data_IF_959140648953
#
_entry.id   IF_959140648953
#
_cell.length_a   1.000
_cell.length_b   1.000
_cell.length_c   1.000
_cell.angle_alpha   90.00
_cell.angle_beta   90.00
_cell.angle_gamma   90.00
#
_symmetry.space_group_name_H-M   'P 1'
#
loop_
_entity.id
_entity.type
_entity.pdbx_description
1 polymer ?
#
# COMPACT_ATOMS: atom_id res chain seq x y z
N UNK A 1 17.80 -23.35 -10.58
CA UNK A 1 18.15 -22.33 -10.12
C UNK A 1 17.25 -21.79 -9.15
N UNK A 2 17.09 -21.75 -7.92
CA UNK A 2 16.48 -21.04 -6.81
C UNK A 2 16.76 -19.63 -6.91
N UNK A 3 15.30 -18.78 -6.94
CA UNK A 3 15.48 -17.26 -6.69
C UNK A 3 14.00 -16.77 -5.74
N UNK A 4 14.21 -15.48 -5.11
CA UNK A 4 13.16 -15.35 -4.59
C UNK A 4 12.48 -13.45 -5.65
N UNK A 5 11.38 -13.41 -5.75
CA UNK A 5 11.06 -12.53 -6.73
C UNK A 5 10.22 -11.59 -6.30
N UNK A 6 11.15 -10.25 -6.27
CA UNK A 6 10.34 -9.21 -5.31
C UNK A 6 10.08 -8.06 -6.42
N UNK A 7 9.08 -7.75 -6.44
CA UNK A 7 8.65 -6.74 -7.35
C UNK A 7 7.65 -5.19 -6.49
N UNK A 8 8.21 -4.04 -6.95
CA UNK A 8 7.80 -2.58 -6.77
C UNK A 8 7.30 -2.37 -7.88
N UNK A 9 5.93 -1.23 -7.69
CA UNK A 9 4.92 -0.74 -7.93
C UNK A 9 5.44 0.96 -7.77
N UNK A 10 6.85 1.54 -7.87
CA UNK A 10 6.94 2.99 -7.63
C UNK A 10 6.43 3.57 -8.45
N UNK A 11 5.96 5.23 -8.05
CA UNK A 11 5.58 6.21 -8.59
C UNK A 11 5.64 6.63 -10.09
N UNK A 12 7.03 6.05 -10.61
CA UNK A 12 7.44 6.66 -12.00
C UNK A 12 7.95 5.28 -12.45
N UNK A 13 8.26 4.18 -11.53
CA UNK A 13 8.64 2.93 -12.35
C UNK A 13 8.38 1.52 -11.99
N UNK A 14 8.00 0.78 -12.57
CA UNK A 14 7.67 -0.85 -11.87
C UNK A 14 9.29 -1.51 -11.81
N UNK A 15 9.06 -2.02 -10.75
CA UNK A 15 10.62 -3.11 -10.93
C UNK A 15 10.46 -4.04 -10.42
N UNK A 16 10.87 -5.33 -10.97
CA UNK A 16 11.08 -6.39 -10.74
C UNK A 16 12.48 -7.73 -10.65
N UNK A 17 12.59 -7.97 -9.48
CA UNK A 17 14.15 -8.46 -9.41
C UNK A 17 14.28 -9.88 -8.48
N UNK A 18 14.87 -10.53 -8.92
CA UNK A 18 15.09 -11.72 -8.78
C UNK A 18 16.36 -11.99 -7.89
N UNK A 19 16.39 -12.60 -6.60
CA UNK A 19 17.31 -12.28 -5.66
C UNK A 19 17.84 -14.01 -5.44
N UNK A 20 18.83 -14.54 -4.96
CA UNK A 20 18.88 -15.95 -4.13
C UNK A 20 19.12 -15.90 -3.02
N UNK A 21 18.76 -16.51 -1.84
CA UNK A 21 18.48 -16.69 -0.64
C UNK A 21 19.82 -15.72 0.28
N UNK A 22 20.57 -15.25 -0.47
CA UNK A 22 21.70 -14.46 0.52
C UNK A 22 21.65 -12.78 -0.15
N UNK A 23 20.60 -12.48 -0.59
CA UNK A 23 20.10 -10.98 -1.50
C UNK A 23 20.34 -10.71 -2.55
N UNK A 24 21.61 -11.33 -3.22
CA UNK A 24 22.50 -11.45 -3.94
C UNK A 24 21.48 -11.05 -5.00
N UNK A 25 21.60 -10.19 -6.35
CA UNK A 25 20.74 -9.97 -7.16
C UNK A 25 21.19 -10.46 -8.01
N UNK A 26 20.14 -11.45 -8.76
CA UNK A 26 20.70 -12.51 -10.14
C UNK A 26 20.22 -11.82 -11.20
N UNK A 27 19.00 -11.28 -11.15
CA UNK A 27 18.27 -10.60 -12.31
C UNK A 27 17.38 -9.41 -12.05
N UNK A 28 16.87 -8.87 -13.08
CA UNK A 28 16.21 -7.20 -12.71
C UNK A 28 15.72 -7.18 -14.00
N UNK A 29 14.56 -6.57 -14.02
CA UNK A 29 13.50 -5.85 -15.15
C UNK A 29 13.02 -4.72 -14.41
N UNK A 30 12.32 -3.57 -15.52
CA UNK A 30 11.87 -2.32 -15.36
C UNK A 30 10.90 -2.02 -16.34
N UNK A 31 9.77 -1.13 -15.80
CA UNK A 31 8.78 -0.60 -16.53
C UNK A 31 8.66 0.70 -16.05
N UNK A 32 8.90 2.08 -17.13
CA UNK A 32 8.61 3.37 -16.94
C UNK A 32 7.47 3.83 -17.06
N UNK A 33 6.28 4.18 -16.00
CA UNK A 33 5.00 4.51 -16.38
C UNK A 33 4.60 5.85 -15.50
N UNK A 34 3.60 6.27 -15.74
CA UNK A 34 3.38 7.84 -15.47
C UNK A 34 2.11 7.51 -14.84
N UNK A 35 2.07 8.80 -13.61
CA UNK A 35 0.43 9.17 -13.06
C UNK A 35 -0.42 9.59 -14.19
N UNK A 36 -1.79 9.92 -14.24
CA UNK A 36 -2.53 10.45 -15.20
C UNK A 36 -2.66 11.75 -14.38
N UNK A 37 -3.36 12.69 -14.37
CA UNK A 37 -4.15 13.72 -14.05
C UNK A 37 -6.05 14.09 -14.90
N UNK A 38 -6.66 13.18 -14.08
CA UNK A 38 -7.94 13.39 -14.90
C UNK A 38 -8.98 13.84 -14.03
N UNK A 39 -9.98 14.89 -14.31
CA UNK A 39 -10.87 15.53 -13.88
C UNK A 39 -10.65 16.16 -12.45
N UNK A 40 -9.57 16.60 -12.27
CA UNK A 40 -8.70 16.99 -10.45
C UNK A 40 -7.88 15.74 -9.90
N UNK A 41 -7.78 14.80 -10.56
CA UNK A 41 -7.87 13.23 -9.67
C UNK A 41 -6.42 12.68 -10.47
N UNK A 42 -5.20 12.78 -9.35
CA UNK A 42 -4.27 11.83 -9.84
C UNK A 42 -4.50 10.24 -9.69
N UNK A 43 -3.90 9.91 -11.22
CA UNK A 43 -4.83 8.30 -11.02
C UNK A 43 -3.65 8.00 -11.56
N UNK A 44 -3.55 5.79 -11.51
CA UNK A 44 -2.48 5.24 -12.91
C UNK A 44 -4.13 4.20 -13.11
N UNK A 45 -4.17 4.45 -14.33
CA UNK A 45 -5.09 3.50 -14.97
C UNK A 45 -4.35 1.74 -14.32
N UNK A 46 -6.20 1.11 -14.14
CA UNK A 46 -5.79 -0.80 -13.43
C UNK A 46 -4.48 -1.27 -14.67
N UNK A 47 -5.17 -0.82 -15.69
CA UNK A 47 -4.51 -1.93 -17.11
C UNK A 47 -2.89 -1.51 -17.11
N UNK A 48 -2.66 -0.53 -16.78
CA UNK A 48 -1.31 0.31 -17.30
C UNK A 48 -0.13 -0.67 -15.65
N UNK A 49 -1.04 -1.03 -14.69
CA UNK A 49 -0.32 -1.67 -13.74
C UNK A 49 0.13 -3.08 -14.37
N UNK A 50 -0.58 -3.94 -15.12
CA UNK A 50 -0.77 -5.06 -15.50
C UNK A 50 0.07 -5.04 -16.88
N UNK A 51 0.19 -4.20 -17.80
CA UNK A 51 1.39 -4.00 -18.75
C UNK A 51 2.82 -3.77 -18.04
N UNK A 52 2.58 -2.75 -17.20
CA UNK A 52 3.90 -2.60 -16.75
C UNK A 52 4.77 -3.89 -15.64
N UNK A 53 3.87 -4.35 -14.96
CA UNK A 53 3.74 -5.54 -14.04
C UNK A 53 4.40 -6.98 -14.95
N UNK A 54 3.91 -7.49 -16.05
CA UNK A 54 4.25 -8.31 -17.05
C UNK A 54 5.26 -8.12 -17.56
N UNK A 55 6.10 -6.29 -18.19
CA UNK A 55 6.77 -6.32 -18.68
C UNK A 55 8.26 -6.25 -17.71
N UNK A 56 8.15 -6.11 -16.71
CA UNK A 56 9.40 -5.93 -15.75
C UNK A 56 9.75 -7.14 -15.25
N UNK A 57 8.65 -8.29 -14.87
CA UNK A 57 8.85 -9.71 -14.24
C UNK A 57 9.37 -10.39 -16.03
N UNK A 58 8.91 -10.11 -16.83
CA UNK A 58 8.86 -11.17 -18.03
C UNK A 58 10.82 -10.70 -18.44
N UNK A 59 10.78 -9.42 -18.06
CA UNK A 59 12.56 -8.88 -18.62
C UNK A 59 13.68 -9.78 -17.17
N UNK A 60 12.57 -9.89 -15.98
CA UNK A 60 13.90 -10.46 -15.04
C UNK A 60 14.03 -12.13 -15.02
N UNK A 61 12.75 -12.89 -15.75
CA UNK A 61 12.85 -14.08 -16.07
C UNK A 61 13.48 -14.21 -17.44
N UNK A 62 13.36 -13.35 -18.51
CA UNK A 62 14.42 -13.97 -19.40
C UNK A 62 15.76 -12.98 -19.47
N UNK A 63 16.24 -12.67 -17.93
CA UNK A 63 17.55 -12.83 -18.02
C UNK A 63 18.36 -13.89 -17.19
N UNK A 64 17.83 -14.71 -16.77
CA UNK A 64 17.76 -15.22 -15.97
C UNK A 64 17.36 -17.17 -16.44
N UNK A 65 17.08 -17.83 -17.24
CA UNK A 65 16.57 -18.87 -17.83
C UNK A 65 16.25 -20.11 -17.04
N UNK A 66 15.46 -20.68 -16.95
CA UNK A 66 15.12 -21.91 -16.00
C UNK A 66 15.27 -21.25 -14.79
N UNK A 67 15.51 -20.21 -14.16
CA UNK A 67 15.08 -19.94 -12.23
C UNK A 67 13.88 -20.82 -11.99
N UNK A 68 14.20 -21.03 -10.92
CA UNK A 68 12.42 -21.62 -10.18
C UNK A 68 12.45 -20.22 -8.71
N UNK A 69 11.58 -20.03 -9.13
CA UNK A 69 10.92 -18.53 -8.03
C UNK A 69 10.00 -19.55 -6.61
N UNK A 70 10.45 -19.16 -5.67
CA UNK A 70 10.53 -19.78 -4.17
C UNK A 70 9.30 -19.30 -3.60
N UNK A 71 9.74 -17.76 -3.77
CA UNK A 71 8.31 -17.21 -2.71
C UNK A 71 8.52 -15.78 -3.56
N UNK A 72 7.72 -14.79 -3.31
CA UNK A 72 7.22 -13.61 -3.72
C UNK A 72 7.10 -12.60 -3.11
N UNK A 73 7.31 -11.34 -3.16
CA UNK A 73 6.85 -10.24 -2.52
C UNK A 73 6.70 -9.02 -3.49
N UNK A 74 5.68 -8.18 -2.91
CA UNK A 74 4.97 -7.11 -3.58
C UNK A 74 5.13 -6.05 -2.76
N UNK A 75 5.54 -4.61 -3.13
CA UNK A 75 5.92 -3.61 -2.40
C UNK A 75 5.08 -2.25 -3.71
N UNK A 76 3.98 -1.55 -3.10
CA UNK A 76 3.90 -0.26 -3.42
C UNK A 76 3.74 0.90 -3.12
N UNK A 77 3.57 2.12 -3.87
CA UNK A 77 3.36 3.76 -3.13
C UNK A 77 2.26 3.07 -2.07
N UNK A 78 2.44 3.75 -0.86
CA UNK A 78 1.94 3.67 0.19
C UNK A 78 0.37 4.24 0.24
N UNK A 79 -0.63 4.52 0.64
CA UNK A 79 -1.70 4.93 0.68
C UNK A 79 -2.65 4.86 -0.57
N UNK A 80 -3.87 6.18 0.02
CA UNK A 80 -4.47 6.15 -1.89
C UNK A 80 -6.08 5.14 -1.60
N UNK A 81 -7.28 5.31 -2.35
CA UNK A 81 -7.97 5.17 -2.63
C UNK A 81 -8.61 4.32 -3.85
N UNK A 82 -8.38 2.99 -3.50
CA UNK A 82 -9.30 1.99 -4.67
C UNK A 82 -10.65 1.46 -3.75
N UNK A 83 -11.52 1.64 -4.77
CA UNK A 83 -12.54 0.90 -4.25
C UNK A 83 -13.53 0.41 -5.07
N UNK A 84 -14.02 -0.59 -4.59
CA UNK A 84 -14.83 -1.37 -5.79
C UNK A 84 -16.08 -2.32 -5.14
N UNK A 85 -16.72 -2.56 -5.93
CA UNK A 85 -18.39 -2.92 -5.52
C UNK A 85 -18.17 -4.57 -5.21
N UNK A 86 -19.71 -5.14 -4.99
CA UNK A 86 -19.78 -6.62 -4.68
C UNK A 86 -18.94 -7.52 -5.91
N UNK A 87 -19.56 -7.23 -7.08
CA UNK A 87 -18.95 -7.62 -8.24
C UNK A 87 -16.99 -7.29 -8.98
N UNK A 88 -16.89 -6.60 -8.03
CA UNK A 88 -15.14 -6.37 -7.95
C UNK A 88 -14.78 -5.40 -9.16
N UNK A 89 -15.83 -4.66 -9.69
CA UNK A 89 -15.46 -3.37 -10.19
C UNK A 89 -15.28 -2.21 -9.23
N UNK A 90 -14.05 -1.53 -10.33
CA UNK A 90 -13.39 -0.32 -9.72
C UNK A 90 -14.67 0.83 -9.58
N UNK A 91 -15.26 1.44 -8.76
CA UNK A 91 -16.18 2.13 -8.43
C UNK A 91 -15.91 3.90 -9.02
N UNK A 92 -14.80 4.48 -8.67
CA UNK A 92 -14.28 5.01 -8.91
C UNK A 92 -12.19 5.28 -9.77
N UNK A 93 -11.98 6.44 -10.30
CA UNK A 93 -10.28 6.40 -10.49
C UNK A 93 -9.77 6.02 -9.43
N UNK A 94 -8.73 5.30 -9.25
CA UNK A 94 -7.64 5.27 -8.34
C UNK A 94 -7.12 6.15 -7.86
N UNK A 95 -7.56 6.91 -6.86
CA UNK A 95 -7.09 8.39 -5.90
C UNK A 95 -5.66 8.04 -5.18
N UNK A 96 -4.64 8.59 -5.74
CA UNK A 96 -3.36 8.21 -5.15
C UNK A 96 -2.71 9.08 -4.28
N UNK A 97 -2.02 8.93 -3.63
CA UNK A 97 -1.24 9.52 -2.28
C UNK A 97 -0.91 11.03 -2.79
N UNK A 98 -1.15 11.51 -4.37
CA UNK A 98 -0.55 12.88 -4.47
C UNK A 98 -2.13 13.82 -4.50
N UNK A 99 -3.10 12.97 -4.07
CA UNK A 99 -4.14 13.89 -4.06
C UNK A 99 -4.57 14.70 -2.33
N UNK A 100 -4.82 15.89 -2.43
CA UNK A 100 -4.70 16.89 -0.97
C UNK A 100 -6.14 17.60 -1.17
N UNK A 101 -7.08 16.75 -1.89
CA UNK A 101 -8.73 17.40 -1.85
C UNK A 101 -9.20 16.89 -0.27
N UNK A 102 -8.98 16.00 0.50
CA UNK A 102 -9.40 15.35 1.80
C UNK A 102 -9.52 16.27 3.02
N UNK A 103 -8.59 17.37 2.99
CA UNK A 103 -8.15 18.49 4.06
C UNK A 103 -9.05 18.66 5.14
N UNK A 104 -10.34 18.34 4.92
CA UNK A 104 -11.58 18.65 6.00
C UNK A 104 -11.92 17.44 5.97
N UNK A 105 -11.94 16.54 5.43
CA UNK A 105 -12.27 15.21 6.50
C UNK A 105 -11.70 14.63 6.53
N UNK A 106 -9.87 14.55 7.04
CA UNK A 106 -9.08 14.77 7.44
C UNK A 106 -8.87 15.05 9.12
N UNK A 107 -9.01 16.20 8.96
CA UNK A 107 -9.30 17.40 10.10
C UNK A 107 -10.65 16.64 10.91
N UNK A 108 -11.93 16.21 10.40
CA UNK A 108 -12.70 15.91 11.12
C UNK A 108 -12.52 14.22 11.97
N UNK A 109 -12.12 13.43 11.51
CA UNK A 109 -11.17 12.69 11.48
C UNK A 109 -10.55 12.07 12.67
N UNK A 110 -9.10 13.17 12.55
CA UNK A 110 -7.71 13.49 13.63
C UNK A 110 -8.73 13.59 14.94
N UNK A 111 -9.71 14.76 14.67
CA UNK A 111 -10.47 15.20 15.84
C UNK A 111 -11.63 14.13 16.90
N UNK A 112 -12.09 13.00 15.54
CA UNK A 112 -13.09 11.93 15.61
C UNK A 112 -11.71 10.99 16.79
N UNK A 113 -11.33 10.73 16.42
CA UNK A 113 -10.39 9.61 16.74
C UNK A 113 -9.06 9.97 17.75
N UNK A 114 -8.90 11.33 17.46
CA UNK A 114 -7.55 12.05 18.77
C UNK A 114 -6.49 11.14 18.08
N UNK A 115 -6.11 10.80 16.51
CA UNK A 115 -5.15 10.07 16.33
C UNK A 115 -4.98 10.92 14.50
N UNK A 116 -3.72 10.95 14.43
CA UNK A 116 -3.30 11.92 13.12
C UNK A 116 -3.82 10.78 12.26
N UNK A 117 -4.70 11.89 10.82
CA UNK A 117 -5.32 11.32 9.85
C UNK A 117 -5.02 11.71 8.76
N UNK A 118 -3.74 11.15 7.98
CA UNK A 118 -3.52 12.28 6.58
C UNK A 118 -4.19 12.39 5.63
N UNK A 119 -4.09 13.36 5.11
CA UNK A 119 -5.00 13.43 3.52
C UNK A 119 -5.01 12.38 2.75
N UNK A 120 -4.08 11.83 2.29
CA UNK A 120 -3.72 10.68 1.38
C UNK A 120 -4.06 9.40 2.08
N UNK A 121 -4.69 9.00 3.50
CA UNK A 121 -5.18 7.98 3.75
C UNK A 121 -6.25 7.21 3.26
N UNK A 122 -6.71 5.88 2.85
CA UNK A 122 -7.50 5.57 2.35
C UNK A 122 -8.71 5.82 3.04
N UNK A 123 -9.06 6.36 4.04
CA UNK A 123 -9.85 6.58 5.29
C UNK A 123 -10.66 8.25 5.29
N UNK A 124 -9.50 9.02 4.95
CA UNK A 124 -9.52 10.21 4.50
C UNK A 124 -10.44 10.21 3.04
N UNK A 125 -9.80 9.48 2.13
CA UNK A 125 -11.02 9.61 1.11
C UNK A 125 -12.00 9.20 1.04
N UNK A 126 -12.51 8.17 1.56
CA UNK A 126 -13.68 7.77 2.09
C UNK A 126 -14.82 8.42 2.53
N UNK A 127 -13.92 8.75 3.60
CA UNK A 127 -14.85 10.08 4.46
C UNK A 127 -15.17 11.33 3.24
N UNK A 128 -14.13 11.72 3.02
CA UNK A 128 -14.15 12.61 1.99
C UNK A 128 -15.39 12.55 1.05
N UNK A 129 -15.40 11.40 0.45
CA UNK A 129 -16.71 11.26 -0.58
C UNK A 129 -18.04 10.90 0.14
N UNK A 130 -18.00 10.61 1.08
CA UNK A 130 -19.00 10.50 2.12
C UNK A 130 -19.34 12.10 2.23
N UNK A 131 -19.13 12.61 2.80
CA UNK A 131 -18.94 14.03 3.12
C UNK A 131 -19.57 14.94 1.38
N UNK A 132 -19.02 14.41 0.35
CA UNK A 132 -19.62 15.16 -0.76
C UNK A 132 -20.90 14.03 -1.64
N UNK A 133 -21.21 13.30 -0.93
CA UNK A 133 -21.99 12.53 -0.98
C UNK A 133 -21.75 12.10 -2.58
N UNK A 134 -20.78 11.42 -2.83
CA UNK A 134 -20.57 10.93 -4.20
C UNK A 134 -21.17 9.77 -4.07
N UNK A 135 -22.27 9.46 -5.42
CA UNK A 135 -22.91 8.44 -5.51
C UNK A 135 -22.01 7.07 -5.45
N UNK A 136 -21.27 6.58 -5.26
CA UNK A 136 -20.46 5.08 -5.18
C UNK A 136 -20.60 4.90 -3.63
N UNK A 137 -20.33 5.89 -2.58
CA UNK A 137 -20.20 5.19 -1.34
C UNK A 137 -21.03 3.90 -0.83
N UNK A 138 -22.28 4.09 -1.37
CA UNK A 138 -23.64 2.98 -0.78
C UNK A 138 -23.07 1.68 -1.43
N UNK A 139 -22.21 1.80 -2.42
CA UNK A 139 -21.84 0.55 -2.86
C UNK A 139 -20.32 0.09 -3.31
N UNK A 140 -19.86 0.66 -1.71
CA UNK A 140 -18.88 0.14 -1.59
C UNK A 140 -18.39 -1.38 -0.89
N UNK A 141 -17.66 -2.30 -1.36
CA UNK A 141 -17.96 -3.16 -0.63
C UNK A 141 -16.52 -3.87 -0.20
N UNK A 142 -15.32 -3.41 -0.80
CA UNK A 142 -13.76 -3.31 -0.12
C UNK A 142 -13.01 -1.97 -1.06
N UNK A 143 -12.64 -2.08 0.20
CA UNK A 143 -11.19 -0.74 -0.13
C UNK A 143 -9.96 -1.76 -0.61
N UNK A 144 -9.08 -1.39 -0.96
CA UNK A 144 -7.47 -1.90 -1.05
C UNK A 144 -6.38 -1.15 -1.68
N UNK A 145 -5.05 -0.83 -1.44
CA UNK A 145 -4.28 0.04 -1.96
C UNK A 145 -3.42 -0.82 -3.06
N UNK A 146 -2.69 -0.06 -3.79
CA UNK A 146 -2.15 -0.89 -5.07
C UNK A 146 -1.66 -2.16 -4.96
N UNK A 147 -0.74 -2.57 -4.28
CA UNK A 147 0.12 -3.26 -3.60
C UNK A 147 -1.10 -4.51 -3.19
N UNK A 148 -1.57 -4.33 -2.41
CA UNK A 148 -2.86 -5.09 -2.20
C UNK A 148 -3.82 -5.47 -3.41
N UNK A 149 -4.60 -4.49 -3.90
CA UNK A 149 -4.89 -4.95 -5.33
C UNK A 149 -4.57 -5.86 -6.01
N UNK A 150 -3.06 -6.02 -6.69
CA UNK A 150 -2.11 -6.93 -7.08
C UNK A 150 -1.86 -8.18 -6.48
N UNK A 151 -2.19 -8.10 -4.41
CA UNK A 151 -1.75 -9.46 -4.27
C UNK A 151 -3.22 -10.08 -4.12
N UNK A 152 -4.38 -9.97 -4.01
CA UNK A 152 -5.80 -10.29 -4.26
C UNK A 152 -5.52 -10.64 -5.61
N UNK A 153 -5.81 -9.92 -6.46
CA UNK A 153 -5.66 -10.23 -8.13
C UNK A 153 -4.74 -11.92 -8.28
N UNK A 154 -3.47 -11.58 -8.07
CA UNK A 154 -2.91 -13.32 -7.76
C UNK A 154 -2.70 -14.21 -6.87
N UNK A 155 -3.98 -13.73 -5.76
CA UNK A 155 -3.54 -15.40 -4.82
C UNK A 155 -5.19 -15.07 -4.39
N UNK A 156 -6.03 -14.60 -4.53
CA UNK A 156 -7.47 -14.46 -4.50
C UNK A 156 -7.98 -14.06 -3.00
N UNK A 157 -6.62 -13.60 -2.31
CA UNK A 157 -6.67 -13.02 -0.17
C UNK A 157 -6.64 -11.81 -0.28
N UNK A 158 -7.31 -11.15 0.42
CA UNK A 158 -7.76 -9.99 0.62
C UNK A 158 -6.69 -9.76 1.55
N UNK A 159 -5.56 -9.61 1.85
CA UNK A 159 -4.63 -9.04 2.35
C UNK A 159 -3.44 -8.21 2.33
N UNK A 160 -2.92 -7.34 3.37
CA UNK A 160 -1.52 -6.44 3.38
C UNK A 160 -0.84 -6.58 4.60
N UNK A 161 0.44 -5.88 4.54
CA UNK A 161 0.94 -6.07 5.81
C UNK A 161 0.22 -5.20 6.82
N UNK A 162 0.95 -4.83 8.18
CA UNK A 162 0.41 -3.97 9.14
C UNK A 162 0.72 -2.74 8.92
N UNK A 163 2.08 -2.69 8.25
CA UNK A 163 2.93 -1.36 7.70
C UNK A 163 1.54 -0.97 6.75
N UNK A 164 1.57 -1.28 5.61
CA UNK A 164 0.62 -1.12 4.30
C UNK A 164 -0.99 -0.88 4.82
N UNK A 165 -1.31 -1.70 5.76
CA UNK A 165 -3.06 -1.33 6.39
C UNK A 165 -2.89 0.25 7.49
N UNK A 166 -1.73 0.30 7.93
CA UNK A 166 -1.45 1.76 8.53
C UNK A 166 -1.55 3.05 8.03
N UNK A 167 -1.76 2.61 6.85
CA UNK A 167 -1.49 3.86 6.11
C UNK A 167 -3.18 3.51 5.46
N UNK A 168 -3.81 3.07 5.65
CA UNK A 168 -5.55 3.03 5.81
C UNK A 168 -5.87 3.07 6.56
N UNK A 169 -6.21 2.64 7.53
CA UNK A 169 -6.86 2.51 8.76
C UNK A 169 -5.37 2.60 10.06
N UNK A 170 -6.30 3.66 11.17
CA UNK A 170 -5.31 3.09 12.47
C UNK A 170 -5.18 1.69 12.63
N UNK A 171 -3.94 1.31 13.52
CA UNK A 171 -3.34 0.21 13.66
C UNK A 171 -3.04 0.41 15.35
N UNK A 172 -4.00 -0.94 15.84
CA UNK A 172 -3.26 -1.13 17.35
C UNK A 172 -1.93 -1.66 17.34
N UNK A 173 -1.09 -1.43 17.82
CA UNK A 173 0.03 -2.47 17.67
C UNK A 173 0.39 -3.37 18.78
N UNK A 174 -1.06 -3.20 19.74
CA UNK A 174 -0.92 -4.65 20.87
C UNK A 174 -1.27 -5.92 19.87
N UNK A 175 -2.59 -6.12 19.64
CA UNK A 175 -3.07 -6.56 18.53
C UNK A 175 -3.02 -6.99 16.69
N UNK A 176 -1.93 -5.75 16.10
CA UNK A 176 -1.25 -6.30 15.23
C UNK A 176 -2.39 -5.62 14.06
N UNK A 177 -3.43 -5.50 14.65
CA UNK A 177 -5.34 -5.19 13.67
C UNK A 177 -5.32 -3.71 13.99
N UNK A 178 -6.19 -3.28 13.36
CA UNK A 178 -7.44 -1.96 13.04
C UNK A 178 -7.77 -1.69 14.39
N UNK A 179 -7.36 -0.19 14.97
CA UNK A 179 -8.20 0.18 16.20
C UNK A 179 -9.33 -0.15 16.24
N UNK A 180 -9.94 -1.06 17.28
CA UNK A 180 -11.24 -1.55 16.92
C UNK A 180 -11.95 -0.43 18.16
N UNK A 181 -11.52 0.81 18.92
CA UNK A 181 -12.25 2.02 19.46
C UNK A 181 -12.64 2.63 18.07
N UNK A 182 -11.38 2.93 17.32
CA UNK A 182 -11.48 4.15 16.33
C UNK A 182 -12.37 3.33 14.85
N UNK A 183 -12.65 1.88 14.68
CA UNK A 183 -13.41 1.33 13.85
C UNK A 183 -14.65 1.37 14.17
N UNK A 184 -15.59 1.66 15.79
CA UNK A 184 -16.65 1.78 16.24
C UNK A 184 -16.85 3.15 16.14
N UNK A 185 -16.26 3.99 16.51
CA UNK A 185 -16.49 5.45 15.97
C UNK A 185 -16.72 5.99 14.74
N UNK A 186 -15.92 5.48 13.74
CA UNK A 186 -16.16 5.79 12.52
C UNK A 186 -17.78 5.22 12.07
N UNK A 187 -17.49 4.02 12.33
CA UNK A 187 -19.10 3.32 11.98
C UNK A 187 -20.67 3.66 12.33
N UNK A 188 -20.40 4.20 13.60
CA UNK A 188 -20.98 5.50 14.31
C UNK A 188 -21.79 6.46 13.46
N UNK A 189 -20.40 7.29 12.79
CA UNK A 189 -20.30 8.37 12.41
C UNK A 189 -20.84 7.47 10.55
N UNK A 190 -20.79 7.03 10.09
CA UNK A 190 -20.99 6.16 8.72
C UNK A 190 -22.61 6.18 8.75
N UNK A 191 -22.88 5.34 9.83
CA UNK A 191 -24.76 4.70 9.76
C UNK A 191 -25.50 5.96 10.07
N UNK A 192 -24.65 6.95 10.67
CA UNK A 192 -25.64 8.29 10.98
C UNK A 192 -25.60 8.99 9.50
N UNK A 193 -24.98 8.63 8.78
CA UNK A 193 -24.84 9.31 7.34
C UNK A 193 -25.35 8.17 6.53
N UNK A 194 -26.12 7.18 6.49
CA UNK A 194 -26.84 6.37 5.92
C UNK A 194 -25.59 5.36 5.51
N UNK A 195 -24.67 5.12 5.61
CA UNK A 195 -23.77 3.85 4.94
C UNK A 195 -24.53 2.83 5.69
N UNK A 196 -24.56 1.87 4.66
CA UNK A 196 -25.06 0.30 4.58
C UNK A 196 -24.05 -0.72 5.17
N UNK A 197 -23.11 -0.34 5.23
CA UNK A 197 -21.92 -1.45 5.24
C UNK A 197 -20.83 -0.73 7.17
N UNK A 198 -20.05 -2.11 7.41
CA UNK A 198 -18.96 -1.74 8.32
C UNK A 198 -17.80 -1.16 8.12
N UNK A 199 -16.90 -0.72 8.39
CA UNK A 199 -15.35 -0.24 7.90
C UNK A 199 -14.49 -1.51 7.57
N UNK A 200 -15.06 -2.22 9.01
CA UNK A 200 -14.04 -3.42 9.14
C UNK A 200 -14.08 -4.32 7.66
N UNK A 201 -15.89 -4.44 7.36
CA UNK A 201 -15.79 -5.74 6.25
C UNK A 201 -14.95 -4.66 4.71
N UNK A 202 -14.26 -3.24 4.84
CA UNK A 202 -14.44 -3.21 3.75
C UNK A 202 -12.49 -3.14 3.78
N UNK A 203 -12.21 -3.49 5.00
CA UNK A 203 -11.13 -3.07 4.63
C UNK A 203 -9.83 -4.65 4.76
N UNK A 204 -8.87 -4.35 3.60
CA UNK A 204 -8.31 -6.19 3.50
C UNK A 204 -7.43 -6.62 5.63
N UNK A 205 -7.41 -7.49 5.54
CA UNK A 205 -6.91 -8.77 6.63
C UNK A 205 -4.88 -7.91 6.62
N UNK A 206 -5.21 -7.49 7.87
CA UNK A 206 -3.55 -6.78 8.23
C UNK A 206 -2.61 -7.99 9.15
N UNK A 207 -1.49 -8.02 8.10
CA UNK A 207 -0.62 -9.32 8.92
C UNK A 207 0.64 -8.52 8.89
N UNK A 208 1.33 -9.66 9.78
CA UNK A 208 2.68 -8.96 10.08
C UNK A 208 3.79 -9.39 9.45
N UNK A 209 4.56 -8.89 8.78
CA UNK A 209 5.70 -9.37 8.00
C UNK A 209 6.13 -10.47 8.32
N UNK A 210 6.77 -11.66 7.45
CA UNK A 210 7.49 -12.24 7.71
C UNK A 210 6.43 -13.90 7.96
N UNK A 211 4.99 -13.60 7.20
CA UNK A 211 3.61 -14.42 7.20
C UNK A 211 3.31 -14.54 6.41
N UNK A 212 2.95 -15.76 5.66
CA UNK A 212 2.32 -16.67 4.04
C UNK A 212 0.79 -15.58 3.94
N UNK A 213 1.15 -14.93 3.07
CA UNK A 213 -0.01 -13.76 2.69
C UNK A 213 -1.12 -14.59 2.12
N UNK A 214 -0.45 -15.97 1.03
CA UNK A 214 -1.51 -16.61 0.46
C UNK A 214 -0.37 -17.29 -0.52
N UNK A 215 -1.05 -17.77 -1.49
CA UNK A 215 0.04 -18.70 -2.77
C UNK A 215 -0.65 -18.02 -4.15
N UNK A 216 -0.26 -17.94 -5.17
CA UNK A 216 -0.10 -17.42 -6.33
C UNK A 216 -0.93 -19.06 -7.01
N UNK A 217 -2.25 -18.10 -7.44
CA UNK A 217 -2.92 -19.32 -8.30
C UNK A 217 -2.82 -19.31 -9.47
N UNK A 218 -3.34 -20.03 -10.04
CA UNK A 218 -3.15 -20.77 -11.94
C UNK A 218 -3.22 -19.48 -12.46
N UNK A 219 -4.42 -18.89 -12.38
CA UNK A 219 -5.16 -17.67 -12.73
C UNK A 219 -4.07 -16.15 -12.68
N UNK A 220 -3.46 -15.98 -11.62
CA UNK A 220 -2.51 -15.35 -10.91
C UNK A 220 -1.63 -15.25 -11.51
N UNK A 221 -0.79 -16.47 -11.82
CA UNK A 221 0.53 -17.09 -12.68
C UNK A 221 0.10 -16.95 -14.09
N UNK A 222 -1.18 -16.91 -14.57
CA UNK A 222 -1.38 -16.39 -16.43
C UNK A 222 -1.23 -14.90 -16.25
N UNK A 223 -1.80 -14.27 -14.70
CA UNK A 223 -1.88 -12.74 -15.55
C UNK A 223 -0.50 -12.14 -15.27
N UNK A 224 -0.13 -12.38 -14.82
CA UNK A 224 1.45 -12.25 -14.46
C UNK A 224 2.25 -12.52 -15.07
N UNK A 225 2.91 -13.35 -15.60
CA UNK A 225 3.47 -14.33 -16.36
C UNK A 225 2.62 -15.35 -17.42
N UNK A 226 2.04 -14.80 -18.49
CA UNK A 226 1.74 -15.15 -19.58
C UNK A 226 2.33 -16.30 -20.51
N UNK A 227 4.20 -16.77 -19.97
CA UNK A 227 4.83 -17.25 -21.19
C UNK A 227 4.82 -18.33 -19.60
N UNK A 228 4.35 -18.84 -18.77
CA UNK A 228 4.19 -20.14 -17.86
C UNK A 228 5.29 -20.62 -17.32
N UNK A 229 6.10 -19.40 -17.23
CA UNK A 229 7.38 -19.80 -16.27
C UNK A 229 6.88 -20.22 -15.05
N UNK A 230 6.41 -18.63 -13.76
CA UNK A 230 5.60 -18.70 -12.78
C UNK A 230 4.40 -20.44 -12.85
N UNK A 231 4.85 -20.74 -11.52
CA UNK A 231 3.96 -21.84 -11.59
C UNK A 231 3.09 -21.58 -10.01
N UNK A 232 1.57 -21.84 -10.47
CA UNK A 232 0.41 -22.04 -8.79
C UNK A 232 1.82 -22.56 -7.81
N UNK A 233 1.17 -22.32 -6.55
CA UNK A 233 1.85 -22.76 -5.63
C UNK A 233 2.98 -21.68 -4.78
N UNK A 234 3.38 -20.71 -5.58
CA UNK A 234 4.42 -20.36 -4.75
C UNK A 234 3.88 -19.17 -3.67
N UNK A 235 4.44 -19.28 -2.36
CA UNK A 235 4.11 -18.24 -1.45
C UNK A 235 4.39 -16.65 -1.42
N UNK A 236 3.55 -16.44 -1.16
CA UNK A 236 3.26 -14.66 -1.20
C UNK A 236 3.27 -14.33 0.45
N UNK A 237 4.66 -13.07 0.40
CA UNK A 237 4.36 -12.57 1.79
C UNK A 237 3.15 -11.45 1.47
N UNK A 238 3.06 -10.99 2.89
CA UNK A 238 2.17 -9.70 2.56
C UNK A 238 2.53 -8.74 1.93
N UNK A 239 1.44 -8.17 0.97
CA UNK A 239 1.95 -6.53 0.27
C UNK A 239 2.23 -5.54 1.27
N UNK A 240 3.34 -4.56 0.81
CA UNK A 240 3.69 -4.31 2.09
C UNK A 240 3.90 -2.46 1.30
N UNK A 241 3.91 -1.59 1.65
CA UNK A 241 3.83 -0.16 1.69
C UNK A 241 5.59 0.41 1.37
N UNK A 242 6.26 1.08 0.19
CA UNK A 242 7.23 1.32 -0.23
C UNK A 242 7.38 2.10 1.04
N UNK A 243 7.29 2.75 2.04
CA UNK A 243 7.72 3.28 2.91
C UNK A 243 8.32 2.39 3.90
N UNK A 244 7.85 1.21 4.50
CA UNK A 244 7.70 0.10 5.31
C UNK A 244 9.06 -0.50 4.40
N UNK A 245 9.03 -1.40 3.04
CA UNK A 245 10.05 -1.89 2.83
C UNK A 245 11.56 -0.98 2.65
N UNK A 246 11.32 0.39 2.71
CA UNK A 246 12.51 1.01 3.02
C UNK A 246 13.02 1.07 4.18
N UNK A 247 12.53 1.40 4.63
CA UNK A 247 12.63 0.98 6.53
C UNK A 247 13.12 -0.66 6.53
N UNK A 248 12.74 -1.78 6.64
CA UNK A 248 13.55 -3.07 6.30
C UNK A 248 14.88 -2.90 5.60
N UNK A 249 14.84 -2.36 4.48
CA UNK A 249 15.96 -2.32 3.61
C UNK A 249 17.02 -1.63 4.04
N UNK A 250 16.70 -0.50 4.86
CA UNK A 250 17.46 -0.11 5.98
C UNK A 250 18.28 -0.30 7.22
N UNK A 251 17.54 -1.66 7.62
CA UNK A 251 17.48 -1.84 8.96
C UNK A 251 16.96 -1.32 9.64
N UNK A 252 16.20 -0.26 9.72
CA UNK A 252 15.15 0.68 10.62
C UNK A 252 14.41 0.52 10.79
N UNK A 253 14.45 -0.96 11.56
CA UNK A 253 12.44 -1.24 12.35
C UNK A 253 12.91 -1.82 13.94
N UNK A 254 14.00 -1.15 14.12
CA UNK A 254 14.20 -1.40 15.84
C UNK A 254 13.40 0.41 16.08
N UNK A 255 12.91 0.32 17.49
CA UNK A 255 13.11 0.97 18.22
C UNK A 255 14.03 2.34 18.32
N UNK A 256 13.61 3.35 18.08
CA UNK A 256 15.62 4.87 17.93
C UNK A 256 15.62 4.46 16.50
N UNK A 257 15.59 3.61 15.76
CA UNK A 257 16.28 3.63 14.44
C UNK A 257 15.38 4.51 13.20
N UNK A 258 15.59 4.60 12.29
CA UNK A 258 14.82 5.63 11.62
C UNK A 258 15.68 5.65 9.97
N UNK A 259 15.00 5.99 9.40
CA UNK A 259 15.47 6.49 8.13
C UNK A 259 14.71 7.70 7.17
N UNK A 260 15.93 8.15 6.15
CA UNK A 260 14.92 9.11 5.51
C UNK A 260 15.48 8.59 4.17
N UNK A 261 14.05 8.79 3.59
CA UNK A 261 13.97 8.62 1.97
C UNK A 261 14.06 9.85 0.70
N UNK A 262 14.69 10.09 0.57
CA UNK A 262 15.05 11.48 -0.75
C UNK A 262 15.08 10.98 -2.24
N UNK A 263 13.26 11.06 -2.62
CA UNK A 263 13.14 11.31 -4.13
C UNK A 263 12.74 12.68 -4.63
N UNK A 264 11.69 12.99 -5.24
CA UNK A 264 11.22 14.01 -5.33
C UNK A 264 10.64 14.65 -4.40
N UNK A 265 10.03 13.71 -3.58
CA UNK A 265 9.94 13.97 -2.23
C UNK A 265 10.59 13.82 -1.15
N UNK A 266 10.86 14.29 0.29
CA UNK A 266 11.48 13.63 1.29
C UNK A 266 10.68 13.15 2.57
N UNK A 267 10.92 11.82 2.82
CA UNK A 267 10.26 11.70 4.13
C UNK A 267 11.12 11.38 5.14
N UNK A 268 10.92 11.00 6.25
CA UNK A 268 12.36 10.64 7.37
C UNK A 268 11.06 9.77 8.11
N UNK A 269 11.08 8.97 8.87
CA UNK A 269 10.56 8.08 9.54
C UNK A 269 11.65 7.42 11.04
N UNK A 270 10.96 7.42 11.94
CA UNK A 270 11.69 7.05 13.01
C UNK A 270 10.68 6.07 14.04
N UNK A 271 11.33 4.99 14.56
CA UNK A 271 10.73 3.95 15.06
C UNK A 271 10.55 4.31 16.61
N UNK A 272 8.98 4.52 17.18
CA UNK A 272 9.11 4.95 18.29
C UNK A 272 8.90 3.83 19.48
N UNK A 273 9.68 4.29 20.61
CA UNK A 273 9.32 3.03 21.67
C UNK A 273 7.94 3.11 22.59
N UNK A 274 7.02 4.21 22.24
CA UNK A 274 5.76 4.25 22.80
C UNK A 274 4.90 5.35 21.85
N UNK A 275 3.38 4.95 21.81
CA UNK A 275 2.93 6.20 21.24
C UNK A 275 2.98 7.76 22.16
N UNK A 276 2.73 8.73 20.90
CA UNK A 276 2.52 10.25 20.78
C UNK A 276 1.78 10.21 21.89
N UNK A 277 1.65 11.13 22.77
CA UNK A 277 1.41 11.04 24.32
C UNK A 277 -0.08 12.36 23.26
N UNK A 278 0.09 12.80 22.60
CA UNK A 278 -0.90 13.80 21.65
C UNK A 278 -0.81 14.00 20.17
N UNK A 279 -2.02 13.89 19.64
CA UNK A 279 -1.78 14.76 18.04
C UNK A 279 -0.70 15.48 17.95
N UNK A 280 0.17 15.48 17.32
CA UNK A 280 1.40 16.62 16.61
C UNK A 280 0.71 16.48 14.96
N UNK A 281 -0.09 17.63 14.37
CA UNK A 281 -0.63 17.92 13.37
C UNK A 281 0.70 17.31 12.11
N UNK A 282 2.15 18.32 12.82
CA UNK A 282 2.94 17.60 11.44
C UNK A 282 3.49 16.52 11.43
N UNK A 283 3.28 15.36 12.09
CA UNK A 283 3.66 13.85 12.51
C UNK A 283 2.36 12.90 11.70
N UNK A 284 2.86 12.06 10.69
CA UNK A 284 1.63 10.98 10.97
C UNK A 284 2.50 9.89 11.70
N UNK A 285 1.61 9.09 11.62
CA UNK A 285 1.45 7.87 13.03
C UNK A 285 1.39 6.53 12.06
N UNK A 286 2.18 5.85 11.64
CA UNK A 286 2.15 4.69 10.37
C UNK A 286 2.64 3.41 11.56
N UNK A 287 3.14 2.16 10.99
CA UNK A 287 3.42 0.76 11.27
C UNK A 287 4.79 0.74 10.56
N UNK A 288 5.60 0.29 11.26
CA UNK A 288 6.63 -0.70 10.70
C UNK A 288 6.17 -2.27 10.25
N UNK A 289 6.92 -2.48 9.41
CA UNK A 289 6.10 -4.03 8.63
C UNK A 289 6.04 -5.39 10.08
N UNK A 290 6.24 -5.14 10.89
CA UNK A 290 6.51 -5.91 12.13
C UNK A 290 5.41 -5.50 13.09
N UNK A 291 4.97 -4.01 12.88
CA UNK A 291 3.72 -3.57 13.63
C UNK A 291 4.51 -2.28 14.71
N UNK A 292 5.41 -2.19 14.92
CA UNK A 292 5.91 -0.90 15.88
C UNK A 292 6.14 0.59 15.36
N UNK A 293 5.18 1.09 16.33
CA UNK A 293 5.08 2.47 15.85
C UNK A 293 6.01 3.32 15.18
N UNK A 294 5.61 4.30 14.34
CA UNK A 294 6.39 5.19 13.28
C UNK A 294 5.98 6.18 13.60
N UNK A 295 6.73 7.62 14.12
CA UNK A 295 5.99 8.78 13.69
C UNK A 295 7.08 9.45 12.04
N UNK A 296 6.27 9.79 11.29
CA UNK A 296 6.53 9.72 9.74
C UNK A 296 6.61 11.53 9.78
N UNK A 297 7.07 12.34 8.91
CA UNK A 297 7.35 13.61 8.37
C UNK A 297 7.48 13.44 7.02
N UNK A 298 6.98 13.99 6.65
CA UNK A 298 7.18 14.23 4.67
C UNK A 298 6.65 15.73 4.01
N UNK A 299 7.78 15.91 3.05
CA UNK A 299 8.23 17.12 2.71
C UNK A 299 7.68 16.80 1.02
N UNK A 300 6.74 17.68 0.35
CA UNK A 300 6.05 17.27 -1.02
C UNK A 300 7.86 17.76 -1.70
N UNK A 301 8.96 18.36 -1.32
CA UNK A 301 9.71 18.93 -2.71
C UNK A 301 11.36 18.23 -1.70
N UNK A 302 11.91 18.08 -2.50
CA UNK A 302 13.21 17.47 -2.55
C UNK A 302 14.31 17.72 -3.37
N UNK A 303 14.37 16.75 -4.01
CA UNK A 303 15.46 16.73 -5.24
C UNK A 303 15.04 17.63 -6.19
N UNK A 304 13.43 17.87 -6.79
CA UNK A 304 13.25 18.93 -7.21
C UNK A 304 13.45 20.48 -7.29
N UNK A 305 13.96 20.64 -5.83
CA UNK A 305 14.08 22.11 -5.42
C UNK A 305 15.65 21.72 -5.65
N UNK A 306 16.44 20.51 -5.07
CA UNK A 306 18.10 20.54 -5.14
C UNK A 306 18.26 20.70 -6.39
N UNK A 307 17.59 20.03 -8.04
CA UNK A 307 18.16 20.29 -9.33
C UNK A 307 17.47 22.19 -9.83
N UNK A 308 16.68 22.70 -9.23
CA UNK A 308 16.66 23.95 -9.19
C UNK A 308 17.72 24.93 -9.36
N UNK A 309 18.59 24.46 -8.13
CA UNK A 309 19.83 25.15 -7.53
C UNK A 309 21.18 24.56 -8.36
#
# INVERSE_FOLDING_TARGET
MDAILGVELGSTRIKAVLTDANHTVLAQGSHIWENDYQDGVWTYPLDAVWVGLRAAVTQALDALPGVQVRAMGFSGMMHGYLAFDGEGRLLVPFRTWRNTFTAHASQELTALFGFPIPQRWSIAHLYHAMLQNEPHVCSVHRLSTLAGYVHEALTGRRAVSVGEASGMFPIDAQTLNYDQRMLSLFDERAHAMGMPWHIRELLPEALPAGTCAGYLTQDGAQLLDPAGRLQAGIPLAPPEGDAGTGMAATNAVRPRTGNISAGTSIFSMVVLERLLSRVYPQLDVVATPDGSPVAMVHCNNCTSDINAW
#
